data_IF_870600065815
#
_entry.id   IF_870600065815
#
_cell.length_a   1.000
_cell.length_b   1.000
_cell.length_c   1.000
_cell.angle_alpha   90.00
_cell.angle_beta   90.00
_cell.angle_gamma   90.00
#
_symmetry.space_group_name_H-M   'P 1'
#
loop_
_entity.id
_entity.type
_entity.pdbx_description
1 polymer ?
#
# COMPACT_ATOMS: atom_id res chain seq x y z
N UNK A 1 -13.12 0.40 -52.06
CA UNK A 1 -14.02 -0.33 -51.34
C UNK A 1 -12.30 -0.42 -49.83
N UNK A 2 -12.35 0.37 -49.42
CA UNK A 2 -10.94 0.49 -48.23
C UNK A 2 -12.15 -0.25 -47.19
N UNK A 3 -11.48 -1.34 -46.37
CA UNK A 3 -11.86 -1.62 -45.13
C UNK A 3 -10.29 -1.18 -43.87
N UNK A 4 -11.20 -0.06 -43.39
CA UNK A 4 -10.44 0.29 -42.39
C UNK A 4 -9.89 0.01 -41.13
N UNK A 5 -9.41 -0.81 -41.08
CA UNK A 5 -8.80 -1.93 -39.65
C UNK A 5 -8.90 -0.86 -38.31
N UNK A 6 -9.45 -0.96 -37.21
CA UNK A 6 -9.31 0.38 -36.36
C UNK A 6 -9.22 -0.97 -34.88
N UNK A 7 -7.76 -0.71 -35.24
CA UNK A 7 -7.11 -1.47 -34.11
C UNK A 7 -6.89 -0.58 -32.81
N UNK A 8 -7.98 -1.01 -31.97
CA UNK A 8 -8.19 -0.17 -30.52
C UNK A 8 -6.88 -0.32 -29.83
N UNK A 9 -5.62 1.18 -29.67
CA UNK A 9 -4.72 0.97 -28.57
C UNK A 9 -5.42 1.46 -27.73
N UNK A 10 -5.35 0.14 -26.60
CA UNK A 10 -5.56 0.66 -24.85
C UNK A 10 -4.69 1.84 -24.90
N UNK A 11 -5.05 3.04 -24.65
CA UNK A 11 -4.54 4.19 -24.01
C UNK A 11 -4.14 4.42 -22.32
N UNK A 12 -3.34 3.92 -22.35
CA UNK A 12 -3.22 4.03 -20.21
C UNK A 12 -3.22 5.56 -19.92
N UNK A 13 -3.99 5.70 -19.01
CA UNK A 13 -4.41 7.36 -18.80
C UNK A 13 -3.31 8.27 -18.91
N UNK A 14 -3.28 9.35 -19.36
CA UNK A 14 -2.58 10.06 -19.53
C UNK A 14 -2.23 11.36 -18.62
N UNK A 15 -1.47 12.18 -18.41
CA UNK A 15 -0.58 12.96 -17.30
C UNK A 15 -1.79 14.04 -16.98
N UNK A 16 -2.65 13.89 -18.00
CA UNK A 16 -3.52 15.06 -17.66
C UNK A 16 -4.56 15.15 -16.30
N UNK A 17 -4.72 14.08 -16.38
CA UNK A 17 -5.61 12.78 -15.71
C UNK A 17 -5.64 13.00 -14.09
N UNK A 18 -4.04 13.10 -13.81
CA UNK A 18 -3.63 13.01 -12.60
C UNK A 18 -3.56 14.52 -12.21
N UNK A 19 -2.66 15.86 -12.88
CA UNK A 19 -2.43 17.23 -12.11
C UNK A 19 -3.36 17.94 -12.37
N UNK A 20 -4.58 17.74 -12.58
CA UNK A 20 -6.53 18.97 -12.79
C UNK A 20 -6.45 18.38 -11.27
N UNK A 21 -5.93 17.39 -10.09
CA UNK A 21 -6.58 17.66 -8.68
C UNK A 21 -5.55 18.23 -7.46
N UNK A 22 -4.59 18.66 -8.26
CA UNK A 22 -3.61 19.47 -6.97
C UNK A 22 -3.88 20.88 -7.19
N UNK A 23 -4.57 21.42 -6.73
CA UNK A 23 -4.18 22.97 -6.38
C UNK A 23 -5.73 23.97 -6.31
N UNK A 24 -6.11 24.05 -5.41
CA UNK A 24 -6.90 25.42 -5.04
C UNK A 24 -6.93 25.08 -3.47
N UNK A 25 -5.80 25.82 -2.70
CA UNK A 25 -6.19 26.60 -1.55
C UNK A 25 -5.77 27.82 -1.59
N UNK A 26 -7.22 28.33 -1.18
CA UNK A 26 -6.82 30.52 -1.01
C UNK A 26 -7.64 30.39 0.24
N UNK A 27 -6.59 31.28 0.80
CA UNK A 27 -6.36 31.76 2.12
C UNK A 27 -7.83 32.60 2.62
N UNK A 28 -7.86 32.52 3.66
CA UNK A 28 -8.51 34.13 4.42
C UNK A 28 -9.14 33.54 5.22
N UNK A 29 -8.75 33.88 6.75
CA UNK A 29 -8.54 35.36 7.31
C UNK A 29 -9.57 35.55 8.40
N UNK A 30 -8.72 35.35 9.46
CA UNK A 30 -8.96 36.78 10.46
C UNK A 30 -9.90 36.72 11.84
N UNK A 31 -9.60 36.96 12.86
CA UNK A 31 -9.70 37.64 14.06
C UNK A 31 -10.73 36.84 15.12
N UNK A 32 -11.02 36.92 16.39
CA UNK A 32 -10.39 37.51 17.30
C UNK A 32 -11.15 36.60 18.67
N UNK A 33 -10.41 36.75 19.73
CA UNK A 33 -10.18 36.97 21.03
C UNK A 33 -11.28 37.55 22.14
N UNK A 34 -11.00 36.42 23.30
CA UNK A 34 -11.10 36.89 24.55
C UNK A 34 -10.52 36.38 25.38
N UNK A 35 -9.50 36.55 25.94
CA UNK A 35 -9.28 36.24 27.63
C UNK A 35 -10.46 36.09 28.50
N UNK A 36 -9.84 35.00 29.48
CA UNK A 36 -10.47 35.25 30.89
C UNK A 36 -9.51 34.39 32.16
N UNK A 37 -8.67 35.02 32.39
CA UNK A 37 -8.23 34.43 33.43
C UNK A 37 -9.11 34.06 35.05
N UNK A 38 -8.60 33.22 35.63
CA UNK A 38 -8.45 32.96 37.11
C UNK A 38 -8.33 31.59 37.74
N UNK A 39 -7.69 32.01 38.98
CA UNK A 39 -6.62 31.41 39.33
C UNK A 39 -7.35 30.39 40.97
N UNK A 40 -6.29 30.10 41.51
CA UNK A 40 -6.50 28.08 41.90
C UNK A 40 -7.33 28.31 43.40
N UNK A 41 -7.62 27.28 43.83
CA UNK A 41 -7.92 26.30 45.07
C UNK A 41 -8.50 25.17 45.39
N UNK A 42 -7.24 24.68 45.64
CA UNK A 42 -7.43 23.70 47.14
C UNK A 42 -7.84 22.41 47.10
N UNK A 43 -7.00 21.20 47.07
CA UNK A 43 -7.72 20.08 47.84
C UNK A 43 -7.82 19.75 48.91
N UNK A 44 -8.55 19.30 49.45
CA UNK A 44 -8.54 18.11 50.38
C UNK A 44 -8.41 16.65 50.10
N UNK A 45 -7.47 15.92 50.79
CA UNK A 45 -6.58 14.83 51.66
C UNK A 45 -7.64 14.05 52.30
N UNK A 46 -8.39 12.53 51.61
CA UNK A 46 -8.64 12.12 52.93
C UNK A 46 -9.04 10.68 52.12
N UNK A 47 -8.07 9.56 52.83
CA UNK A 47 -7.91 8.40 53.34
C UNK A 47 -9.25 7.85 53.39
N UNK A 48 -8.34 6.28 53.20
CA UNK A 48 -8.60 4.57 53.33
C UNK A 48 -10.26 4.22 52.89
N UNK A 49 -9.86 3.42 52.56
CA UNK A 49 -10.91 1.83 52.92
C UNK A 49 -11.09 0.82 51.46
N UNK A 50 -10.60 -0.61 51.57
CA UNK A 50 -11.22 -1.61 51.19
C UNK A 50 -11.41 -1.89 50.16
N UNK A 51 -10.44 -2.72 49.49
CA UNK A 51 -11.14 -4.30 48.95
C UNK A 51 -12.81 -4.23 47.85
N UNK A 52 -12.81 -4.48 46.60
CA UNK A 52 -13.10 -5.10 46.04
C UNK A 52 -12.47 -5.94 44.85
N UNK A 53 -12.16 -6.92 45.42
CA UNK A 53 -11.35 -8.07 44.07
C UNK A 53 -12.41 -8.16 42.85
N UNK A 54 -11.69 -8.51 42.00
CA UNK A 54 -12.43 -9.43 40.92
C UNK A 54 -13.55 -9.03 39.88
N UNK A 55 -13.14 -8.40 39.04
CA UNK A 55 -13.73 -8.96 37.39
C UNK A 55 -12.25 -8.61 36.13
N UNK A 56 -12.14 -9.70 36.16
CA UNK A 56 -11.21 -10.27 34.62
C UNK A 56 -12.69 -10.24 34.12
N UNK A 57 -12.47 -9.32 32.81
CA UNK A 57 -13.42 -9.46 32.03
C UNK A 57 -13.50 -11.10 31.17
N UNK A 58 -13.22 -12.33 31.82
CA UNK A 58 -12.96 -13.54 31.02
C UNK A 58 -15.20 -12.97 30.36
N UNK A 59 -14.76 -12.88 29.38
CA UNK A 59 -16.13 -13.29 28.04
C UNK A 59 -15.26 -13.20 27.39
N UNK A 60 -15.43 -14.26 26.77
CA UNK A 60 -15.19 -14.59 24.64
C UNK A 60 -16.57 -14.27 24.16
N UNK A 61 -16.19 -13.03 23.92
CA UNK A 61 -17.81 -12.07 23.50
C UNK A 61 -17.16 -13.09 22.27
N UNK A 62 -18.23 -14.25 21.74
CA UNK A 62 -18.50 -14.67 20.13
C UNK A 62 -19.68 -13.81 19.88
N UNK A 63 -18.99 -12.31 19.14
CA UNK A 63 -20.01 -11.71 18.71
C UNK A 63 -19.53 -11.56 17.61
N UNK A 64 -20.40 -12.52 16.33
CA UNK A 64 -19.64 -12.55 14.98
C UNK A 64 -20.27 -11.39 14.04
N UNK A 65 -19.90 -10.21 15.21
CA UNK A 65 -19.44 -8.66 14.37
C UNK A 65 -17.71 -8.39 13.79
N UNK A 66 -18.17 -7.94 12.93
CA UNK A 66 -16.43 -7.67 12.18
C UNK A 66 -16.90 -5.97 12.21
N UNK A 67 -15.95 -5.56 13.23
CA UNK A 67 -15.87 -4.04 13.41
C UNK A 67 -14.85 -3.01 12.47
N UNK A 68 -14.76 -2.18 11.71
CA UNK A 68 -13.68 -1.00 11.28
C UNK A 68 -14.10 0.14 11.34
N UNK A 69 -13.50 1.11 11.20
CA UNK A 69 -13.59 2.57 10.95
C UNK A 69 -13.56 2.68 9.35
N UNK A 70 -14.22 3.46 8.15
CA UNK A 70 -15.33 4.02 8.57
C UNK A 70 -16.68 3.41 8.65
N UNK A 71 -16.81 2.31 8.56
CA UNK A 71 -17.45 1.61 8.05
C UNK A 71 -18.80 1.42 9.44
N UNK A 72 -18.20 1.18 10.70
CA UNK A 72 -18.23 0.60 11.67
C UNK A 72 -18.48 -0.98 12.01
N UNK A 73 -19.88 -1.46 12.87
CA UNK A 73 -20.12 -2.93 13.01
C UNK A 73 -20.48 -3.61 11.84
N UNK A 74 -20.56 -4.77 11.42
CA UNK A 74 -21.15 -5.44 10.26
C UNK A 74 -21.10 -6.74 11.02
N UNK A 75 -22.59 -7.19 10.93
CA UNK A 75 -22.81 -8.44 10.77
C UNK A 75 -22.97 -9.54 9.67
N UNK A 76 -22.49 -9.97 9.32
CA UNK A 76 -22.36 -11.47 8.81
C UNK A 76 -23.42 -12.60 9.33
N UNK A 77 -24.34 -13.43 8.82
CA UNK A 77 -25.36 -14.20 8.50
C UNK A 77 -24.26 -15.58 8.88
N UNK A 78 -23.68 -15.51 7.60
CA UNK A 78 -22.72 -16.73 7.11
C UNK A 78 -21.59 -15.87 6.68
N UNK A 79 -20.57 -16.52 7.04
CA UNK A 79 -19.17 -16.18 6.20
C UNK A 79 -19.22 -15.92 4.92
N UNK A 80 -18.73 -14.92 4.20
CA UNK A 80 -19.06 -14.52 3.20
C UNK A 80 -18.18 -15.11 2.34
N UNK A 81 -18.81 -15.75 1.01
CA UNK A 81 -18.29 -16.75 -0.10
C UNK A 81 -17.38 -15.99 -1.55
N UNK A 82 -18.00 -15.36 -1.43
CA UNK A 82 -17.70 -13.95 -2.42
C UNK A 82 -17.43 -13.05 -2.24
N UNK A 83 -16.57 -12.20 -2.80
CA UNK A 83 -15.45 -10.53 -2.00
C UNK A 83 -15.28 -10.39 -3.41
N UNK A 84 -15.21 -8.70 -3.69
CA UNK A 84 -14.48 -7.90 -4.28
C UNK A 84 -13.51 -7.15 -3.60
N UNK A 85 -12.46 -6.54 -4.10
CA UNK A 85 -11.92 -5.15 -3.60
C UNK A 85 -11.42 -5.41 -4.51
N UNK A 86 -11.63 -3.33 -4.32
CA UNK A 86 -11.09 -2.11 -5.30
C UNK A 86 -9.23 -2.01 -5.33
N UNK A 87 -8.65 -2.43 -4.16
CA UNK A 87 -7.06 -1.89 -3.85
C UNK A 87 -6.83 -3.38 -3.04
N UNK A 88 -5.03 -3.80 -4.09
CA UNK A 88 -4.86 -4.46 -3.75
C UNK A 88 -4.49 -5.15 -2.36
N UNK A 89 -4.55 -4.36 -1.36
CA UNK A 89 -4.23 -4.84 0.02
C UNK A 89 -4.86 -5.18 0.78
N UNK A 90 -6.53 -4.97 0.52
CA UNK A 90 -7.47 -5.97 1.27
C UNK A 90 -7.65 -6.98 0.45
N UNK A 91 -7.68 -7.18 -1.14
CA UNK A 91 -7.39 -8.53 -1.76
C UNK A 91 -6.29 -9.73 -1.01
N UNK A 92 -5.10 -8.90 -0.80
CA UNK A 92 -3.99 -9.67 -0.04
C UNK A 92 -4.36 -9.99 0.96
N UNK A 93 -4.78 -9.47 1.66
CA UNK A 93 -4.66 -9.60 3.18
C UNK A 93 -6.64 -11.07 3.47
N UNK A 94 -7.20 -10.85 2.09
CA UNK A 94 -8.01 -11.65 1.97
C UNK A 94 -7.73 -13.18 1.56
N UNK A 95 -6.50 -12.86 0.73
CA UNK A 95 -5.98 -13.58 0.03
C UNK A 95 -4.92 -14.58 1.05
N UNK A 96 -4.80 -14.24 1.63
CA UNK A 96 -3.65 -14.31 2.93
C UNK A 96 -4.16 -15.29 4.19
N UNK A 97 -5.76 -14.53 4.14
CA UNK A 97 -6.82 -15.81 4.82
C UNK A 97 -7.26 -17.01 4.10
N UNK A 98 -6.67 -17.17 2.93
CA UNK A 98 -6.57 -18.21 2.08
C UNK A 98 -8.05 -18.60 0.89
N UNK A 99 -8.58 -16.83 1.28
CA UNK A 99 -10.09 -16.48 0.37
C UNK A 99 -9.96 -16.45 -1.00
N UNK A 100 -9.20 -17.35 -1.66
CA UNK A 100 -8.40 -16.96 -3.02
C UNK A 100 -9.84 -17.54 -3.64
N UNK A 101 -10.50 -18.25 -3.26
CA UNK A 101 -11.57 -19.05 -4.46
C UNK A 101 -12.17 -17.82 -4.60
N UNK A 102 -12.59 -17.18 -3.56
CA UNK A 102 -14.22 -16.45 -3.39
C UNK A 102 -13.94 -15.27 -4.04
N UNK A 103 -12.72 -14.60 -4.73
CA UNK A 103 -12.13 -13.32 -5.17
C UNK A 103 -12.61 -13.09 -6.83
N UNK A 104 -13.47 -12.25 -6.21
CA UNK A 104 -13.93 -11.59 -7.68
C UNK A 104 -13.18 -10.21 -8.42
N UNK A 105 -12.22 -10.35 -9.09
CA UNK A 105 -11.28 -9.21 -9.40
C UNK A 105 -11.68 -8.10 -10.10
N UNK A 106 -11.40 -6.63 -9.48
CA UNK A 106 -12.01 -5.31 -9.61
C UNK A 106 -11.34 -4.28 -9.57
N UNK A 107 -10.51 -4.06 -9.88
CA UNK A 107 -9.13 -3.44 -9.00
C UNK A 107 -7.80 -3.21 -9.26
N UNK A 108 -6.84 -2.58 -8.72
CA UNK A 108 -5.17 -2.71 -8.94
C UNK A 108 -4.69 -3.51 -7.88
N UNK A 109 -4.00 -4.57 -8.29
CA UNK A 109 -3.15 -5.49 -7.21
C UNK A 109 -2.04 -5.23 -7.65
N UNK A 110 -0.85 -6.07 -6.55
CA UNK A 110 0.43 -6.05 -6.73
C UNK A 110 0.80 -7.08 -7.51
N UNK A 111 1.62 -7.09 -8.48
CA UNK A 111 2.05 -7.91 -9.33
C UNK A 111 2.28 -9.36 -9.12
N UNK A 112 1.42 -10.09 -9.89
CA UNK A 112 0.66 -11.66 -9.76
C UNK A 112 1.91 -12.21 -9.95
N UNK A 113 3.31 -12.19 -10.33
CA UNK A 113 4.48 -12.66 -9.85
C UNK A 113 4.38 -12.99 -8.43
N UNK A 114 4.37 -12.27 -7.56
CA UNK A 114 4.58 -12.22 -6.01
C UNK A 114 3.96 -13.16 -5.33
N UNK A 115 3.27 -13.23 -5.74
CA UNK A 115 1.76 -14.48 -5.13
C UNK A 115 2.14 -15.91 -6.03
N UNK A 116 2.60 -15.71 -6.81
CA UNK A 116 3.09 -16.81 -7.43
C UNK A 116 3.94 -18.01 -6.93
N UNK A 117 4.89 -17.32 -6.11
CA UNK A 117 6.15 -17.39 -5.37
C UNK A 117 5.56 -18.35 -4.22
N UNK A 118 4.59 -17.95 -3.62
CA UNK A 118 3.96 -18.82 -2.53
C UNK A 118 2.53 -19.35 -3.12
N UNK A 119 2.74 -20.33 -4.17
CA UNK A 119 1.50 -20.36 -4.88
C UNK A 119 0.07 -20.03 -5.01
N UNK A 120 -0.20 -18.93 -5.54
CA UNK A 120 -1.28 -18.65 -5.61
C UNK A 120 -1.08 -18.16 -6.72
N UNK A 121 -2.28 -18.61 -7.63
CA UNK A 121 -2.39 -17.52 -9.13
C UNK A 121 -3.29 -16.86 -8.91
N UNK A 122 -3.39 -15.55 -9.45
CA UNK A 122 -3.90 -14.46 -9.53
C UNK A 122 -4.05 -14.25 -10.69
N UNK A 123 -5.58 -13.82 -11.08
CA UNK A 123 -6.46 -13.27 -12.28
C UNK A 123 -5.33 -12.52 -13.20
N UNK A 124 -5.67 -12.73 -14.11
CA UNK A 124 -4.96 -11.97 -15.61
C UNK A 124 -6.05 -10.68 -16.42
N UNK A 125 -7.24 -11.58 -16.37
CA UNK A 125 -8.17 -10.69 -16.74
C UNK A 125 -9.41 -9.67 -15.63
N UNK A 126 -8.44 -8.86 -15.54
CA UNK A 126 -9.51 -7.96 -14.41
C UNK A 126 -9.91 -6.49 -14.81
N UNK A 127 -11.23 -6.33 -14.60
CA UNK A 127 -11.90 -4.95 -15.01
C UNK A 127 -11.09 -4.34 -14.26
N UNK A 128 -11.48 -3.23 -15.43
CA UNK A 128 -10.62 -2.08 -14.51
C UNK A 128 -12.22 -1.05 -14.16
N UNK A 129 -12.57 -0.51 -12.90
CA UNK A 129 -13.52 -0.49 -12.15
C UNK A 129 -13.49 1.04 -12.57
N UNK A 130 -12.74 1.84 -13.24
CA UNK A 130 -13.02 3.15 -13.89
C UNK A 130 -12.46 3.26 -15.74
N UNK A 131 -13.15 2.00 -16.06
CA UNK A 131 -13.77 2.25 -17.39
C UNK A 131 -14.72 3.24 -18.11
N UNK A 132 -14.16 4.23 -18.99
CA UNK A 132 -14.96 5.34 -19.78
C UNK A 132 -14.88 6.83 -18.37
N UNK A 133 -13.93 6.78 -17.18
CA UNK A 133 -13.69 7.85 -16.87
C UNK A 133 -14.43 8.17 -15.98
N UNK A 134 -14.80 7.10 -15.10
CA UNK A 134 -16.11 7.56 -13.41
C UNK A 134 -15.71 5.64 -13.29
N UNK A 135 -16.85 5.59 -12.17
CA UNK A 135 -16.96 4.29 -11.45
C UNK A 135 -17.79 3.90 -12.49
N UNK A 136 -17.91 2.36 -12.42
CA UNK A 136 -18.66 1.53 -13.21
C UNK A 136 -19.45 0.84 -11.70
N UNK A 137 -20.34 1.70 -12.20
CA UNK A 137 -21.44 1.44 -11.21
C UNK A 137 -22.50 -0.62 -11.61
N UNK A 138 -22.41 -0.73 -13.16
CA UNK A 138 -22.89 -2.02 -13.54
C UNK A 138 -21.96 -3.38 -13.17
N UNK A 139 -20.24 -2.95 -12.96
CA UNK A 139 -19.38 -3.81 -12.23
C UNK A 139 -20.23 -3.96 -10.96
N UNK A 140 -20.41 -3.06 -10.36
CA UNK A 140 -20.96 -4.19 -8.66
C UNK A 140 -22.08 -4.98 -8.81
N UNK A 141 -23.31 -4.31 -9.79
CA UNK A 141 -24.18 -5.39 -9.97
C UNK A 141 -23.82 -6.65 -10.80
N UNK A 142 -22.75 -6.43 -11.57
CA UNK A 142 -22.57 -7.69 -12.08
C UNK A 142 -21.50 -9.08 -11.27
N UNK A 143 -20.98 -8.11 -10.64
CA UNK A 143 -19.99 -9.38 -10.12
C UNK A 143 -20.73 -9.60 -8.75
N UNK A 144 -21.94 -9.14 -8.27
CA UNK A 144 -22.77 -9.37 -7.46
C UNK A 144 -21.53 -9.84 -5.95
N UNK A 145 -20.87 -9.21 -5.66
CA UNK A 145 -20.28 -9.81 -4.15
C UNK A 145 -20.83 -10.02 -3.02
N UNK A 146 -20.36 -10.85 -1.98
CA UNK A 146 -20.69 -10.54 -0.27
C UNK A 146 -20.69 -9.74 0.06
N UNK A 147 -19.26 -9.39 -0.01
CA UNK A 147 -19.09 -7.99 0.60
C UNK A 147 -17.70 -7.48 -0.14
N UNK A 148 -17.74 -6.05 -0.10
CA UNK A 148 -17.01 -5.35 -0.98
C UNK A 148 -15.78 -4.78 0.35
N UNK A 149 -14.53 -5.25 -0.05
CA UNK A 149 -12.99 -5.10 0.61
C UNK A 149 -12.66 -3.78 0.20
N UNK A 150 -12.91 -2.67 0.59
CA UNK A 150 -12.93 -1.36 0.31
C UNK A 150 -13.40 -0.13 1.74
N UNK A 151 -12.69 1.08 1.56
CA UNK A 151 -13.21 2.02 1.98
C UNK A 151 -14.30 2.82 1.34
N UNK A 152 -15.45 2.62 1.77
CA UNK A 152 -16.52 3.52 1.36
C UNK A 152 -16.16 5.07 0.47
N UNK A 153 -15.35 5.50 1.85
CA UNK A 153 -14.78 6.82 1.14
C UNK A 153 -14.22 7.20 -0.25
N UNK A 154 -13.27 6.10 -0.11
CA UNK A 154 -12.66 5.90 -1.63
C UNK A 154 -13.41 6.14 -2.74
N UNK A 155 -14.57 5.48 -2.58
CA UNK A 155 -15.56 5.45 -4.10
C UNK A 155 -15.72 7.31 -4.56
N UNK A 156 -16.25 8.21 -3.47
CA UNK A 156 -16.49 9.89 -3.60
C UNK A 156 -15.51 10.76 -2.92
N UNK A 157 -14.77 10.28 -2.39
CA UNK A 157 -13.36 11.51 -1.68
C UNK A 157 -12.08 11.11 -2.36
N UNK A 158 -11.98 10.06 -3.04
CA UNK A 158 -10.75 10.15 -3.65
C UNK A 158 -10.43 11.37 -5.04
N UNK A 159 -11.68 11.57 -5.54
CA UNK A 159 -11.66 12.38 -6.60
C UNK A 159 -10.91 11.66 -8.09
N UNK A 160 -11.05 10.59 -7.87
CA UNK A 160 -10.76 9.72 -9.42
C UNK A 160 -12.42 9.83 -10.17
N UNK A 161 -13.56 10.22 -9.78
CA UNK A 161 -14.59 10.49 -10.39
C UNK A 161 -15.73 11.27 -10.03
N UNK A 162 -15.67 13.15 -10.15
CA UNK A 162 -16.06 13.81 -9.62
C UNK A 162 -17.81 13.85 -9.92
N UNK A 163 -18.13 12.75 -10.51
CA UNK A 163 -19.92 12.84 -10.65
C UNK A 163 -20.08 11.57 -9.20
N UNK A 164 -19.29 11.25 -8.68
CA UNK A 164 -19.68 9.54 -7.85
C UNK A 164 -19.82 10.67 -6.63
N UNK A 165 -20.98 9.97 -6.05
CA UNK A 165 -21.15 10.90 -4.64
C UNK A 165 -21.20 9.75 -3.72
N UNK A 166 -21.19 10.52 -2.38
CA UNK A 166 -21.95 9.87 -0.81
C UNK A 166 -22.90 8.56 -1.40
N UNK A 167 -24.31 9.38 -2.33
CA UNK A 167 -25.52 9.08 -2.22
C UNK A 167 -25.27 7.26 -3.61
N UNK A 168 -24.52 7.41 -4.85
CA UNK A 168 -24.05 6.55 -5.07
C UNK A 168 -23.68 5.25 -4.11
N UNK A 169 -22.49 5.58 -3.47
CA UNK A 169 -21.88 4.56 -2.85
C UNK A 169 -22.93 4.09 -1.69
N UNK A 170 -23.67 5.13 -0.82
CA UNK A 170 -25.13 4.36 -0.03
C UNK A 170 -25.95 2.89 -0.83
N UNK A 171 -25.97 3.56 -2.37
CA UNK A 171 -26.90 2.95 -2.87
C UNK A 171 -26.37 1.49 -3.64
N UNK A 172 -24.74 1.41 -3.38
CA UNK A 172 -23.96 -0.08 -3.55
C UNK A 172 -23.98 -0.85 -2.61
N UNK A 173 -23.97 0.06 -1.51
CA UNK A 173 -23.73 -0.58 -0.16
C UNK A 173 -24.92 -1.31 0.31
N UNK A 174 -26.07 -0.87 -0.19
CA UNK A 174 -27.47 -1.09 0.30
C UNK A 174 -28.38 -2.55 -0.53
N UNK A 175 -27.90 -2.24 -2.73
CA UNK A 175 -29.02 -2.68 -3.53
C UNK A 175 -27.79 -3.82 -3.90
N UNK A 176 -26.48 -4.01 -3.48
CA UNK A 176 -25.55 -4.90 -3.81
C UNK A 176 -24.93 -5.76 -2.82
N UNK A 177 -23.89 -5.36 -2.15
CA UNK A 177 -23.46 -5.95 -0.73
C UNK A 177 -22.70 -4.52 0.29
N UNK A 178 -22.55 -5.37 1.74
CA UNK A 178 -21.53 -4.36 2.43
C UNK A 178 -20.23 -4.09 1.95
N UNK A 179 -19.76 -2.70 2.37
CA UNK A 179 -18.43 -2.47 2.10
C UNK A 179 -17.94 -2.97 3.75
N UNK A 180 -16.33 -3.22 3.71
CA UNK A 180 -15.63 -3.49 4.49
C UNK A 180 -14.38 -3.33 4.47
N UNK A 181 -13.92 -2.18 5.38
CA UNK A 181 -12.35 -1.78 4.35
C UNK A 181 -12.35 -0.14 4.92
N UNK A 182 -10.75 0.13 5.11
CA UNK A 182 -10.48 1.35 5.42
C UNK A 182 -9.71 1.88 4.18
N UNK A 183 -8.98 2.86 4.12
CA UNK A 183 -8.11 3.24 3.64
C UNK A 183 -7.04 3.64 3.70
N UNK A 184 -6.01 2.29 4.12
CA UNK A 184 -5.19 2.48 5.14
C UNK A 184 -3.81 2.71 3.87
N UNK A 185 -3.66 3.10 2.65
CA UNK A 185 -2.54 3.21 1.59
C UNK A 185 -1.76 4.61 2.47
N UNK A 186 -2.88 5.36 2.70
CA UNK A 186 -1.93 6.84 2.97
C UNK A 186 -3.30 7.85 3.59
N UNK A 187 -2.79 8.57 4.77
CA UNK A 187 -3.86 9.73 4.74
C UNK A 187 -4.24 10.26 3.61
N UNK A 188 -5.74 10.68 3.34
CA UNK A 188 -6.24 11.59 2.63
C UNK A 188 -6.75 12.34 3.23
N UNK A 189 -8.11 13.91 2.34
CA UNK A 189 -8.61 14.60 3.02
C UNK A 189 -9.37 14.18 3.47
N UNK A 190 -10.20 13.12 3.13
CA UNK A 190 -11.32 12.24 3.71
C UNK A 190 -11.43 12.24 4.64
N UNK A 191 -10.03 11.81 5.20
CA UNK A 191 -9.74 10.56 6.77
C UNK A 191 -10.12 11.42 7.76
N UNK A 192 -11.55 11.39 8.80
CA UNK A 192 -11.54 12.35 9.66
C UNK A 192 -11.48 10.72 10.76
N UNK A 193 -11.12 9.58 10.38
CA UNK A 193 -11.41 8.66 11.01
C UNK A 193 -9.72 7.93 11.41
N UNK A 194 -9.36 6.92 12.13
CA UNK A 194 -8.37 5.94 12.52
C UNK A 194 -8.13 5.46 10.96
N UNK A 195 -6.16 5.81 10.99
CA UNK A 195 -5.66 5.43 9.90
C UNK A 195 -4.98 4.18 10.53
N UNK A 196 -5.62 2.50 10.17
CA UNK A 196 -4.83 1.37 10.61
C UNK A 196 -3.47 1.64 10.21
N UNK A 197 -3.00 0.64 10.78
CA UNK A 197 -1.88 -0.53 10.57
C UNK A 197 -2.35 -1.54 9.73
N UNK A 198 -1.13 -1.96 8.90
CA UNK A 198 -1.45 -3.27 7.77
C UNK A 198 -1.72 -4.58 8.65
N UNK A 199 -1.39 -5.00 9.84
CA UNK A 199 -1.67 -6.09 10.69
C UNK A 199 -3.04 -5.42 12.01
N UNK A 200 -3.08 -3.97 11.99
CA UNK A 200 -4.27 -3.91 12.55
C UNK A 200 -5.67 -3.94 11.96
N UNK A 201 -5.71 -3.67 10.12
CA UNK A 201 -6.26 -3.86 9.27
C UNK A 201 -6.65 -5.54 9.34
N UNK A 202 -5.67 -6.16 9.36
CA UNK A 202 -6.02 -7.59 8.90
C UNK A 202 -6.43 -8.34 9.72
N UNK A 203 -5.88 -7.90 11.36
CA UNK A 203 -6.67 -8.36 12.45
C UNK A 203 -8.34 -8.38 12.28
N UNK A 204 -8.67 -7.12 12.05
CA UNK A 204 -10.45 -6.91 12.12
C UNK A 204 -10.78 -7.99 10.89
N UNK A 205 -9.99 -8.10 9.43
CA UNK A 205 -10.57 -8.76 8.37
C UNK A 205 -10.80 -10.49 8.62
N UNK A 206 -10.13 -10.94 9.94
CA UNK A 206 -10.22 -12.20 10.43
C UNK A 206 -11.51 -12.58 11.19
N UNK A 207 -12.47 -11.17 11.62
CA UNK A 207 -13.65 -11.63 11.79
C UNK A 207 -14.94 -11.26 10.98
N UNK A 208 -14.35 -11.10 9.71
CA UNK A 208 -15.15 -11.57 8.31
C UNK A 208 -15.05 -12.91 8.00
N UNK A 209 -14.15 -13.38 8.08
CA UNK A 209 -13.80 -14.27 7.16
C UNK A 209 -13.50 -15.61 7.71
N UNK A 210 -13.49 -15.63 9.61
CA UNK A 210 -13.19 -16.35 10.64
C UNK A 210 -12.36 -17.08 10.78
N UNK A 211 -10.54 -16.54 10.24
CA UNK A 211 -9.60 -17.30 10.02
C UNK A 211 -8.66 -16.67 11.00
N UNK A 212 -8.68 -16.40 11.86
CA UNK A 212 -7.97 -16.16 13.29
C UNK A 212 -6.45 -16.55 13.01
N UNK A 213 -6.42 -18.11 13.25
CA UNK A 213 -5.72 -18.58 13.12
C UNK A 213 -4.40 -18.37 11.67
N UNK A 214 -5.11 -18.48 10.64
CA UNK A 214 -4.40 -17.92 9.56
C UNK A 214 -3.28 -16.36 10.01
N UNK A 215 -4.38 -15.69 10.33
CA UNK A 215 -3.82 -14.17 10.94
C UNK A 215 -2.74 -14.39 11.63
N UNK A 216 -3.13 -15.20 12.70
CA UNK A 216 -1.62 -15.47 13.81
C UNK A 216 -0.57 -16.23 13.62
N UNK A 217 -0.55 -16.94 12.42
CA UNK A 217 0.61 -17.36 11.34
C UNK A 217 1.08 -16.48 10.93
N UNK A 218 0.31 -15.56 9.79
CA UNK A 218 1.04 -14.93 9.53
C UNK A 218 1.98 -13.83 10.49
N UNK A 219 1.26 -12.99 11.35
CA UNK A 219 2.02 -12.47 12.62
C UNK A 219 3.45 -12.99 12.53
N UNK A 220 3.57 -14.28 13.25
CA UNK A 220 4.18 -15.04 13.49
C UNK A 220 5.88 -14.70 12.47
N UNK A 221 5.52 -14.73 11.05
CA UNK A 221 6.43 -15.04 10.06
C UNK A 221 6.92 -13.39 9.55
N UNK A 222 5.97 -12.54 9.81
CA UNK A 222 5.98 -11.13 10.17
C UNK A 222 7.24 -10.81 11.05
N UNK A 223 7.05 -11.15 12.24
CA UNK A 223 7.92 -11.14 13.42
C UNK A 223 9.05 -11.78 13.42
N UNK A 224 9.56 -12.93 12.73
CA UNK A 224 10.64 -13.36 12.28
C UNK A 224 11.48 -12.76 11.23
N UNK A 225 10.62 -12.20 10.37
CA UNK A 225 11.44 -11.30 9.04
C UNK A 225 11.65 -10.26 10.17
N UNK A 226 10.81 -9.35 10.49
CA UNK A 226 11.40 -8.47 11.42
C UNK A 226 12.67 -8.20 12.49
N UNK A 227 12.88 -9.54 13.19
CA UNK A 227 13.16 -9.52 14.53
C UNK A 227 14.99 -9.95 13.71
N UNK A 228 14.82 -10.71 12.50
CA UNK A 228 16.11 -10.46 11.77
C UNK A 228 16.38 -9.60 11.26
N UNK A 229 15.79 -8.23 10.16
CA UNK A 229 16.15 -7.07 10.43
C UNK A 229 16.26 -6.38 11.19
N UNK A 230 15.49 -6.19 11.98
CA UNK A 230 16.18 -5.64 13.35
C UNK A 230 17.51 -5.67 14.17
N UNK A 231 18.05 -7.06 14.09
CA UNK A 231 19.44 -7.92 14.66
C UNK A 231 20.56 -7.22 13.37
N UNK A 232 20.25 -6.84 12.46
CA UNK A 232 21.28 -6.79 11.49
C UNK A 232 21.31 -5.39 11.01
N UNK A 233 20.52 -4.52 11.24
CA UNK A 233 20.58 -2.95 10.70
C UNK A 233 21.95 -2.47 11.43
N UNK A 234 22.61 -1.66 10.40
CA UNK A 234 23.82 -1.15 10.65
C UNK A 234 23.30 -0.09 11.90
N UNK A 235 24.17 0.95 12.65
CA UNK A 235 23.48 1.98 13.57
C UNK A 235 23.14 3.24 12.62
N UNK A 236 22.49 3.85 13.07
CA UNK A 236 21.84 5.38 12.15
C UNK A 236 23.06 5.79 11.46
N UNK A 237 23.62 6.43 11.87
CA UNK A 237 25.27 7.05 11.20
C UNK A 237 25.98 6.24 9.90
N UNK A 238 25.51 4.72 9.47
CA UNK A 238 25.71 3.69 8.74
C UNK A 238 24.43 3.63 7.91
N UNK A 239 23.30 4.04 8.19
CA UNK A 239 22.09 3.67 6.97
C UNK A 239 21.76 4.79 6.06
N UNK A 240 21.63 4.17 5.25
CA UNK A 240 21.35 5.17 3.24
C UNK A 240 20.25 6.33 3.76
N UNK A 241 20.52 7.17 3.10
CA UNK A 241 19.33 8.05 2.71
C UNK A 241 19.27 7.85 0.88
N UNK A 242 17.61 7.77 0.84
CA UNK A 242 17.33 7.48 -0.43
C UNK A 242 16.53 9.03 -0.98
N UNK A 243 16.66 9.03 -2.37
CA UNK A 243 15.63 9.97 -3.25
C UNK A 243 15.16 9.27 -3.93
N UNK A 244 13.55 8.97 -3.12
CA UNK A 244 12.16 8.37 -3.60
C UNK A 244 11.85 8.98 -4.41
N UNK A 245 11.22 8.45 -5.67
CA UNK A 245 10.37 9.12 -6.90
C UNK A 245 9.38 8.36 -7.79
N UNK A 246 8.14 8.98 -7.69
CA UNK A 246 7.26 8.33 -7.84
C UNK A 246 7.11 8.17 -9.25
N UNK A 247 6.33 5.92 -10.10
CA UNK A 247 6.56 6.16 -10.89
C UNK A 247 6.08 6.46 -12.00
N UNK A 248 5.21 7.45 -11.69
CA UNK A 248 4.46 8.57 -12.71
C UNK A 248 5.61 9.55 -13.22
N UNK A 249 6.90 9.53 -12.83
CA UNK A 249 7.68 10.75 -13.15
C UNK A 249 7.91 10.70 -14.34
N UNK A 250 8.49 11.67 -15.32
CA UNK A 250 9.00 11.51 -16.72
C UNK A 250 10.12 12.23 -16.72
N UNK A 251 11.18 11.35 -16.58
CA UNK A 251 12.34 10.90 -17.22
C UNK A 251 12.82 11.83 -18.37
N UNK A 252 12.26 11.99 -19.33
CA UNK A 252 12.54 12.64 -20.58
C UNK A 252 12.15 13.66 -20.44
N UNK A 253 10.70 14.26 -20.03
CA UNK A 253 10.66 15.68 -19.80
C UNK A 253 11.17 16.34 -18.77
N UNK A 254 11.83 15.53 -17.42
CA UNK A 254 12.53 16.06 -16.51
C UNK A 254 11.69 16.38 -15.22
N UNK A 255 10.56 15.64 -15.38
CA UNK A 255 9.82 16.21 -14.11
C UNK A 255 9.70 14.78 -13.25
N UNK A 256 10.08 15.10 -11.80
CA UNK A 256 10.38 14.16 -11.16
C UNK A 256 9.45 14.50 -10.04
N UNK A 257 8.26 13.36 -9.42
CA UNK A 257 7.47 13.56 -8.35
C UNK A 257 8.43 12.86 -6.86
N UNK A 258 8.92 13.76 -6.64
CA UNK A 258 9.12 13.32 -5.78
C UNK A 258 8.70 12.81 -4.13
N UNK A 259 9.17 12.05 -3.31
CA UNK A 259 8.41 11.48 -2.11
C UNK A 259 9.04 11.10 -1.02
N UNK A 260 8.63 11.72 0.07
CA UNK A 260 9.79 10.88 1.49
C UNK A 260 9.13 9.23 1.87
N UNK A 261 10.09 9.06 3.03
CA UNK A 261 10.44 7.59 3.23
C UNK A 261 9.38 7.66 4.50
N UNK A 262 8.95 8.32 5.00
CA UNK A 262 8.13 8.77 6.73
C UNK A 262 6.69 8.71 6.46
N UNK A 263 6.14 8.78 5.34
CA UNK A 263 4.81 8.90 5.00
C UNK A 263 3.68 8.20 6.45
N UNK A 264 3.17 8.35 6.30
CA UNK A 264 1.81 7.79 7.59
C UNK A 264 0.97 6.52 6.33
N UNK A 265 0.89 5.45 6.80
CA UNK A 265 0.00 4.73 6.03
C UNK A 265 0.68 3.15 5.72
N UNK A 266 0.38 2.27 4.92
CA UNK A 266 0.94 0.93 4.59
C UNK A 266 2.42 0.79 3.02
N UNK A 267 1.78 2.19 2.50
CA UNK A 267 2.60 2.36 1.40
C UNK A 267 4.72 2.42 1.46
N UNK A 268 4.33 3.68 2.79
CA UNK A 268 5.50 3.59 3.34
C UNK A 268 6.24 3.25 4.33
N UNK A 269 5.71 1.69 4.38
CA UNK A 269 5.89 1.05 5.83
C UNK A 269 7.24 0.54 5.67
N UNK A 270 7.67 -0.41 4.09
CA UNK A 270 8.73 -0.92 4.38
C UNK A 270 9.86 -0.12 4.52
N UNK A 271 9.90 0.99 4.33
CA UNK A 271 10.88 2.34 4.28
C UNK A 271 11.33 2.36 5.95
N UNK A 272 9.67 2.26 6.57
CA UNK A 272 9.86 3.01 7.50
C UNK A 272 10.40 1.48 9.07
N UNK A 273 9.98 0.46 8.77
CA UNK A 273 10.73 -0.72 8.98
C UNK A 273 12.17 -0.82 8.62
N UNK A 274 12.85 -0.78 7.83
CA UNK A 274 14.10 -0.45 7.64
C UNK A 274 14.98 0.80 7.61
N UNK A 275 14.22 1.89 8.78
CA UNK A 275 14.76 2.74 8.62
C UNK A 275 15.37 3.77 7.93
N UNK A 276 14.91 3.69 6.83
CA UNK A 276 15.20 4.54 5.82
C UNK A 276 15.20 6.15 5.59
N UNK A 277 16.06 6.76 5.92
CA UNK A 277 15.72 8.16 5.83
C UNK A 277 15.53 8.77 4.14
N UNK A 278 14.69 9.34 4.00
CA UNK A 278 14.60 10.95 2.70
C UNK A 278 15.48 11.58 2.09
N UNK A 279 16.11 11.71 1.64
CA UNK A 279 17.43 12.61 0.87
C UNK A 279 16.04 14.04 0.40
N UNK A 280 15.00 13.84 0.28
CA UNK A 280 13.97 14.92 -0.36
C UNK A 280 13.16 15.34 1.00
N UNK A 281 13.04 16.78 1.41
CA UNK A 281 12.30 17.34 2.53
C UNK A 281 10.77 16.84 2.24
N UNK A 282 9.96 17.22 2.52
CA UNK A 282 8.01 17.71 2.59
C UNK A 282 7.78 18.77 1.35
N UNK A 283 8.85 19.77 1.60
CA UNK A 283 8.27 21.03 0.70
C UNK A 283 8.54 20.76 -0.67
N UNK A 284 9.68 20.04 -1.06
CA UNK A 284 10.09 18.71 -2.19
C UNK A 284 9.19 18.27 -2.86
N UNK A 285 8.06 17.59 -1.88
CA UNK A 285 6.94 16.65 -2.44
C UNK A 285 5.99 17.32 -3.03
N UNK A 286 5.81 18.57 -2.60
CA UNK A 286 4.40 19.42 -3.33
C UNK A 286 4.46 19.77 -4.43
N UNK A 287 5.45 19.58 -5.42
CA UNK A 287 5.52 19.51 -6.56
C UNK A 287 6.22 18.74 -7.39
N UNK A 288 6.68 18.58 -8.56
CA UNK A 288 7.44 18.05 -9.80
C UNK A 288 8.93 18.76 -9.63
N UNK A 289 10.07 18.27 -9.20
CA UNK A 289 11.48 18.67 -9.21
C UNK A 289 11.83 18.62 -10.34
N UNK A 290 13.06 19.23 -11.61
CA UNK A 290 13.57 19.50 -12.33
C UNK A 290 15.08 18.68 -12.49
N UNK A 291 15.36 18.95 -13.35
CA UNK A 291 16.49 18.23 -13.36
C UNK A 291 17.79 18.77 -12.62
N UNK A 292 17.77 20.51 -12.53
CA UNK A 292 18.51 21.03 -11.90
C UNK A 292 18.26 21.06 -10.18
N UNK A 293 17.38 20.71 -9.62
CA UNK A 293 16.87 20.56 -8.51
C UNK A 293 17.40 19.29 -8.09
N UNK A 294 17.35 18.19 -8.57
CA UNK A 294 17.57 16.92 -8.74
C UNK A 294 19.38 17.11 -8.72
N UNK A 295 19.99 17.68 -9.39
CA UNK A 295 21.86 18.02 -9.41
C UNK A 295 21.94 18.71 -8.23
N UNK A 296 21.28 19.46 -7.69
CA UNK A 296 21.62 20.81 -6.34
C UNK A 296 21.17 19.31 -5.13
N UNK A 297 20.34 18.35 -5.30
CA UNK A 297 19.92 17.51 -3.91
C UNK A 297 20.96 16.11 -4.30
N UNK A 298 21.20 16.22 -5.93
CA UNK A 298 22.12 14.56 -5.68
C UNK A 298 21.75 13.18 -5.01
N UNK A 299 21.24 12.70 -4.88
CA UNK A 299 20.89 11.93 -3.99
C UNK A 299 22.37 10.32 -4.38
N UNK A 300 22.84 9.85 -3.42
CA UNK A 300 23.41 8.95 -3.87
C UNK A 300 22.55 7.79 -4.29
N UNK A 301 21.63 7.23 -3.84
CA UNK A 301 20.27 6.00 -4.27
C UNK A 301 19.30 6.87 -4.66
N UNK A 302 18.85 6.54 -5.94
CA UNK A 302 17.37 6.80 -6.17
C UNK A 302 16.68 5.57 -6.89
N UNK A 303 15.55 5.76 -5.87
CA UNK A 303 14.50 4.63 -5.74
C UNK A 303 13.30 4.89 -6.78
N UNK A 304 12.64 4.48 -7.42
CA UNK A 304 11.09 4.73 -7.95
C UNK A 304 10.60 3.78 -7.61
N UNK A 305 8.97 4.31 -6.56
CA UNK A 305 8.36 3.48 -6.04
C UNK A 305 7.38 3.45 -6.71
N UNK A 306 7.10 1.93 -6.83
CA UNK A 306 6.44 1.14 -7.73
C UNK A 306 6.90 0.96 -9.12
N UNK A 307 8.18 0.93 -8.94
CA UNK A 307 9.16 0.50 -10.12
C UNK A 307 9.06 -1.23 -10.72
N UNK A 308 8.78 -2.02 -9.83
CA UNK A 308 8.79 -3.40 -9.36
C UNK A 308 7.36 -3.81 -10.33
N UNK A 309 6.37 -3.12 -10.67
CA UNK A 309 4.92 -3.12 -11.49
C UNK A 309 5.33 -3.50 -12.88
N UNK A 310 6.38 -3.19 -13.42
CA UNK A 310 6.98 -3.15 -14.42
C UNK A 310 7.49 -4.77 -15.29
N UNK A 311 6.26 -5.15 -15.84
CA UNK A 311 6.40 -6.75 -16.21
C UNK A 311 6.50 -7.10 -17.60
N UNK A 312 6.86 -8.07 -18.39
CA UNK A 312 7.14 -8.99 -19.57
C UNK A 312 6.06 -8.84 -19.72
N UNK A 313 6.32 -10.14 -21.57
CA UNK A 313 4.85 -10.65 -22.09
C UNK A 313 4.46 -11.92 -21.04
N UNK A 314 5.35 -12.27 -20.29
CA UNK A 314 5.06 -13.14 -19.86
C UNK A 314 3.97 -13.06 -17.99
N UNK A 315 4.50 -11.93 -17.50
CA UNK A 315 3.79 -11.26 -16.80
C UNK A 315 4.56 -11.67 -15.44
N UNK A 316 6.27 -11.57 -15.93
CA UNK A 316 7.27 -11.75 -14.78
C UNK A 316 8.07 -9.98 -14.70
N UNK A 317 8.60 -9.87 -13.19
CA UNK A 317 8.91 -8.59 -13.53
C UNK A 317 10.19 -8.56 -14.61
N UNK A 318 10.35 -7.06 -14.88
CA UNK A 318 11.16 -7.11 -16.38
C UNK A 318 12.36 -5.68 -15.94
N UNK A 319 13.06 -5.78 -15.53
CA UNK A 319 14.59 -5.72 -15.18
C UNK A 319 14.96 -4.88 -16.65
N UNK A 320 14.48 -5.05 -18.00
CA UNK A 320 14.86 -4.56 -19.39
C UNK A 320 13.67 -3.31 -19.79
N UNK A 321 12.59 -3.54 -19.14
CA UNK A 321 11.63 -2.42 -19.18
C UNK A 321 11.62 -1.29 -18.28
N UNK A 322 12.18 -1.92 -17.10
CA UNK A 322 12.55 -0.85 -15.63
C UNK A 322 13.90 -0.04 -16.22
N UNK A 323 15.25 -0.50 -17.01
CA UNK A 323 15.91 0.21 -17.35
C UNK A 323 15.48 1.26 -18.49
N UNK A 324 14.77 0.66 -19.16
CA UNK A 324 14.40 1.72 -20.49
C UNK A 324 13.62 2.59 -20.47
N UNK A 325 12.84 2.95 -19.23
CA UNK A 325 11.92 3.12 -19.04
C UNK A 325 12.08 4.75 -17.78
N UNK A 326 13.76 4.07 -16.87
CA UNK A 326 13.91 5.13 -15.92
C UNK A 326 15.51 5.19 -16.32
N UNK A 327 16.25 3.95 -16.11
CA UNK A 327 17.75 4.98 -16.31
C UNK A 327 18.38 4.92 -17.27
N UNK A 328 17.75 4.60 -18.72
CA UNK A 328 18.08 4.86 -19.76
C UNK A 328 17.67 6.21 -20.37
N UNK A 329 16.97 6.53 -19.59
CA UNK A 329 16.92 8.31 -19.92
C UNK A 329 17.72 9.34 -19.27
N UNK A 330 17.95 8.85 -17.59
CA UNK A 330 18.73 9.42 -16.77
C UNK A 330 20.38 9.38 -17.40
N UNK A 331 20.85 8.81 -18.03
CA UNK A 331 22.00 7.99 -18.54
C UNK A 331 22.33 9.28 -20.00
N UNK A 332 21.09 9.30 -20.51
CA UNK A 332 21.12 10.06 -21.72
C UNK A 332 21.12 11.63 -21.78
N UNK A 333 20.63 11.85 -20.56
CA UNK A 333 19.97 13.13 -20.43
C UNK A 333 21.82 14.15 -19.45
N UNK A 334 22.11 14.82 -20.27
CA UNK A 334 23.62 15.64 -19.63
C UNK A 334 23.22 15.86 -18.41
N UNK A 335 22.20 16.46 -17.61
CA UNK A 335 22.52 16.49 -16.09
C UNK A 335 22.07 15.10 -15.47
N UNK A 336 21.23 14.42 -16.30
CA UNK A 336 20.83 13.28 -15.20
C UNK A 336 22.30 12.01 -15.29
N UNK A 337 22.97 12.02 -16.26
CA UNK A 337 24.00 11.18 -16.62
C UNK A 337 25.17 11.53 -15.22
N UNK A 338 24.88 12.68 -14.71
CA UNK A 338 25.94 13.34 -13.52
C UNK A 338 25.61 13.31 -12.28
N UNK A 339 24.14 12.89 -11.85
CA UNK A 339 23.58 12.49 -10.40
C UNK A 339 24.32 11.42 -9.94
N UNK A 340 24.81 11.18 -8.47
CA UNK A 340 25.66 10.41 -7.82
C UNK A 340 25.33 8.91 -8.43
N UNK A 341 23.93 9.01 -7.82
CA UNK A 341 23.03 7.64 -7.98
C UNK A 341 23.33 7.11 -9.74
N UNK A 342 23.01 8.00 -10.48
CA UNK A 342 23.33 7.43 -11.69
C UNK A 342 24.84 7.18 -12.28
N UNK A 343 25.72 8.05 -12.21
CA UNK A 343 27.62 7.24 -11.88
C UNK A 343 27.52 6.09 -10.90
N UNK A 344 26.86 6.01 -10.34
CA UNK A 344 27.08 4.75 -9.19
C UNK A 344 26.08 3.27 -9.77
N UNK A 345 25.53 3.24 -10.26
CA UNK A 345 24.50 2.70 -11.14
C UNK A 345 23.15 2.02 -9.88
N UNK A 346 22.71 3.33 -8.71
CA UNK A 346 21.84 2.88 -7.99
C UNK A 346 21.00 3.39 -8.08
N UNK A 347 20.04 3.43 -9.31
CA UNK A 347 18.70 3.62 -9.76
C UNK A 347 18.00 1.90 -10.00
N UNK A 348 17.12 2.47 -8.44
CA UNK A 348 16.57 0.85 -8.56
C UNK A 348 15.05 0.75 -8.34
N UNK A 349 14.01 -0.04 -9.32
CA UNK A 349 12.86 0.12 -8.87
C UNK A 349 12.85 -0.49 -6.92
N UNK A 350 11.65 0.47 -6.93
CA UNK A 350 10.98 0.33 -5.47
C UNK A 350 9.87 -0.39 -5.21
N UNK A 351 8.69 -0.35 -4.37
CA UNK A 351 7.74 -1.13 -3.56
C UNK A 351 6.79 -0.71 -4.31
N UNK A 352 5.30 -1.66 -4.66
CA UNK A 352 4.13 -0.87 -5.04
C UNK A 352 3.38 -0.33 -3.91
N UNK A 353 3.14 0.34 -3.91
CA UNK A 353 2.05 1.25 -3.09
C UNK A 353 0.83 0.91 -2.51
N UNK A 354 0.27 -0.52 -2.86
CA UNK A 354 -0.89 -1.15 -2.32
C UNK A 354 -0.54 -2.32 -2.00
N UNK A 355 0.03 -2.79 -0.33
CA UNK A 355 0.83 -3.84 -0.66
C UNK A 355 -0.27 -4.52 1.10
N UNK A 356 -0.49 -5.95 0.82
CA UNK A 356 -1.14 -6.48 2.05
C UNK A 356 -0.19 -7.44 2.35
N UNK A 357 -0.16 -7.99 3.75
CA UNK A 357 0.60 -9.14 4.16
C UNK A 357 1.70 -10.04 3.24
N UNK A 358 0.95 -10.11 2.42
CA UNK A 358 2.26 -11.07 1.43
C UNK A 358 2.88 -10.30 0.76
N UNK A 359 2.33 -9.33 0.25
CA UNK A 359 3.27 -8.22 -0.93
C UNK A 359 4.61 -7.03 0.21
N UNK A 360 3.81 -7.15 1.58
CA UNK A 360 4.97 -6.73 2.36
C UNK A 360 6.54 -7.10 2.65
N UNK A 361 5.72 -8.57 2.94
CA UNK A 361 7.00 -9.37 3.55
C UNK A 361 8.26 -9.66 1.81
N UNK A 362 7.75 -9.78 0.51
CA UNK A 362 8.42 -9.81 -0.46
C UNK A 362 9.40 -8.08 -0.74
N UNK A 363 8.18 -7.60 -0.85
CA UNK A 363 8.80 -5.86 -0.59
C UNK A 363 9.32 -5.02 0.67
N UNK A 364 9.49 -6.05 1.26
CA UNK A 364 10.33 -5.40 2.94
C UNK A 364 11.89 -6.28 2.65
N UNK A 365 12.01 -7.38 1.92
CA UNK A 365 13.32 -8.62 1.64
C UNK A 365 13.59 -8.01 0.59
N UNK A 366 13.09 -6.88 -0.74
CA UNK A 366 13.70 -6.65 -1.62
C UNK A 366 14.41 -5.13 -1.15
N UNK A 367 13.43 -4.00 0.07
CA UNK A 367 14.27 -2.66 0.25
C UNK A 367 15.60 -3.64 0.92
N UNK A 368 15.25 -4.32 1.87
CA UNK A 368 16.83 -5.17 2.67
C UNK A 368 17.83 -5.59 1.95
N UNK A 369 17.70 -5.72 0.42
CA UNK A 369 18.44 -6.44 -0.16
C UNK A 369 19.12 -5.42 -1.19
N UNK A 370 18.63 -4.69 -1.64
CA UNK A 370 18.90 -3.24 -1.93
C UNK A 370 19.42 -2.13 -1.62
N UNK A 371 19.48 -1.75 0.06
CA UNK A 371 19.83 -0.92 0.52
C UNK A 371 21.13 -1.46 1.61
N UNK A 372 21.00 -2.99 2.15
CA UNK A 372 22.00 -3.45 3.37
C UNK A 372 22.04 -4.50 2.73
N UNK A 373 23.20 -4.99 1.22
CA UNK A 373 23.79 -5.51 0.52
C UNK A 373 24.33 -6.67 1.15
N UNK A 374 25.23 -6.04 2.17
CA UNK A 374 26.45 -6.80 3.09
C UNK A 374 25.79 -8.02 4.24
N UNK A 375 24.52 -7.15 4.62
CA UNK A 375 23.86 -8.00 5.84
C UNK A 375 23.04 -8.88 5.22
N UNK A 376 21.92 -8.65 3.46
CA UNK A 376 20.63 -9.41 3.89
C UNK A 376 21.16 -10.00 2.12
N UNK A 377 22.25 -9.63 1.87
CA UNK A 377 22.57 -10.37 0.68
C UNK A 377 21.84 -9.52 -0.73
N UNK A 378 22.67 -9.22 -1.89
CA UNK A 378 22.72 -8.60 -3.06
C UNK A 378 21.30 -8.64 -3.89
N UNK A 379 20.71 -7.71 -4.29
CA UNK A 379 19.49 -7.57 -4.72
C UNK A 379 20.01 -7.55 -6.01
N UNK A 380 19.55 -8.64 -7.14
CA UNK A 380 19.91 -9.66 -8.71
C UNK A 380 18.25 -8.97 -9.53
N UNK A 381 18.76 -7.76 -9.76
CA UNK A 381 17.18 -7.83 -10.99
C UNK A 381 16.70 -8.72 -11.85
N UNK A 382 17.99 -9.22 -12.13
CA UNK A 382 17.59 -10.43 -13.37
C UNK A 382 17.03 -11.55 -12.85
N UNK A 383 17.02 -11.90 -11.67
CA UNK A 383 16.38 -12.98 -10.66
C UNK A 383 14.96 -13.17 -9.65
N UNK A 384 15.13 -11.31 -9.55
CA UNK A 384 13.65 -11.03 -8.85
C UNK A 384 12.26 -11.51 -9.03
N UNK A 385 11.49 -11.78 -8.48
CA UNK A 385 12.03 -12.37 -6.67
C UNK A 385 12.23 -13.00 -6.80
N UNK A 386 12.84 -14.15 -7.64
CA UNK A 386 13.48 -15.58 -7.48
C UNK A 386 14.78 -15.50 -6.19
N UNK A 387 14.33 -15.48 -5.10
CA UNK A 387 16.10 -15.75 -4.05
C UNK A 387 15.54 -17.24 -3.54
N UNK A 388 16.92 -17.52 -3.65
CA UNK A 388 17.50 -19.25 -2.99
C UNK A 388 16.96 -19.17 -1.98
N UNK A 389 16.51 -20.60 -1.62
CA UNK A 389 15.81 -20.88 -0.23
C UNK A 389 16.51 -20.46 0.87
N UNK A 390 17.86 -20.82 0.79
CA UNK A 390 18.97 -20.74 1.90
C UNK A 390 19.29 -19.07 2.03
N UNK A 391 18.88 -18.06 1.48
CA UNK A 391 19.01 -17.03 1.23
C UNK A 391 17.69 -15.95 1.85
N UNK A 392 16.43 -16.51 1.68
CA UNK A 392 15.05 -16.09 1.55
C UNK A 392 15.07 -15.33 3.32
N UNK A 393 14.74 -14.23 3.41
CA UNK A 393 14.73 -13.71 4.36
C UNK A 393 13.04 -14.49 5.40
N UNK A 394 12.01 -14.71 4.53
CA UNK A 394 11.35 -15.30 5.00
C UNK A 394 10.60 -16.76 4.13
N UNK A 395 10.49 -17.75 4.85
CA UNK A 395 10.27 -19.02 3.83
C UNK A 395 9.18 -19.26 3.38
N UNK A 396 8.97 -19.27 2.10
CA UNK A 396 8.00 -18.93 1.03
C UNK A 396 6.98 -19.77 1.05
N UNK A 397 8.11 -21.92 1.44
CA UNK A 397 6.58 -22.57 1.58
C UNK A 397 5.91 -22.64 2.65
N UNK A 398 6.61 -21.87 4.09
CA UNK A 398 6.07 -21.44 5.38
C UNK A 398 4.29 -20.56 4.93
N UNK A 399 4.38 -19.61 4.15
CA UNK A 399 3.78 -18.87 3.68
C UNK A 399 2.37 -19.35 2.70
N UNK A 400 3.30 -20.40 1.75
CA UNK A 400 1.82 -21.15 1.04
C UNK A 400 1.20 -22.03 1.96
N UNK A 401 1.69 -22.37 2.80
CA UNK A 401 1.59 -23.80 3.82
C UNK A 401 -0.09 -22.85 4.45
N UNK A 402 0.45 -21.51 4.68
CA UNK A 402 -0.70 -20.65 5.65
C UNK A 402 -2.17 -20.39 4.83
N UNK A 403 -1.55 -20.26 3.63
CA UNK A 403 -2.32 -19.77 2.63
C UNK A 403 -3.68 -20.67 2.10
N UNK A 404 -2.86 -22.23 2.65
CA UNK A 404 -3.39 -23.42 2.05
C UNK A 404 -4.30 -23.95 3.26
N UNK A 405 -3.98 -23.21 4.53
CA UNK A 405 -4.04 -24.04 5.45
C UNK A 405 -3.86 -25.44 6.21
N UNK A 406 -2.32 -25.77 5.45
CA UNK A 406 -1.77 -26.95 5.82
C UNK A 406 -0.68 -26.55 6.81
N UNK A 407 -0.85 -25.64 7.98
CA UNK A 407 -0.24 -25.24 8.84
C UNK A 407 -0.89 -25.86 9.78
N UNK A 408 0.37 -25.61 11.23
CA UNK A 408 -0.10 -26.06 12.59
C UNK A 408 -0.23 -24.70 13.63
N UNK A 409 -1.09 -24.83 14.55
CA UNK A 409 -1.18 -23.17 15.15
C UNK A 409 -1.15 -23.15 16.01
#
# INVERSE_FOLDING_TARGET
MSDNDKTSRHETPTRRDYVKYGGAVVSGGILAGCAGESDPGTAPTGTSGDDDRDSTPTGADTSDEACLEPVGCQTFETVPETWMALTGLWADMAIALGQRDGFLPAGWYPPAYLYERVGVSMPTDVPNPLAGGGWDEELFYELDPDVILCDPNYLHGSGFDSSWDEADTESIATNVAPFFGNNIVRRRDFHDYTLYSLYEAFDRLTNVFDERDRYEAFVDVHDELHAEIDSKLPPESERPEVGLINFGSDIEGGEFAAMTTDSEGVEMKQYRDLEIESTFTDDQTDGMLDYEAMAEIDPEIIIVHGGIRLTDDDGEYSSGAFREQFVTPLNEHPVGSQLTAVENGAVYPGPYFMQGPIADLFQTELIARLLYPEEFGTFDPERFPDVPAGEQLFDREEVADIIRGDFYP
#
